data_IF_069723810826
#
_entry.id   IF_069723810826
#
_cell.length_a   1.000
_cell.length_b   1.000
_cell.length_c   1.000
_cell.angle_alpha   90.00
_cell.angle_beta   90.00
_cell.angle_gamma   90.00
#
_symmetry.space_group_name_H-M   'P 1'
#
loop_
_entity.id
_entity.type
_entity.pdbx_description
1 polymer ?
#
# COMPACT_ATOMS: atom_id res chain seq x y z
N UNK A 1 -15.75 3.34 0.17
CA UNK A 1 -14.63 3.89 1.28
C UNK A 1 -15.27 5.27 0.90
N UNK A 2 -15.86 5.74 2.24
CA UNK A 2 -15.87 7.06 2.62
C UNK A 2 -15.66 7.38 4.11
N UNK A 3 -14.97 6.60 5.04
CA UNK A 3 -14.96 6.35 6.15
C UNK A 3 -12.93 6.21 6.63
N UNK A 4 -12.78 6.72 7.71
CA UNK A 4 -11.53 7.02 8.24
C UNK A 4 -10.37 6.20 8.34
N UNK A 5 -11.33 4.56 8.04
CA UNK A 5 -10.33 3.56 7.57
C UNK A 5 -9.60 3.75 6.59
N UNK A 6 -9.56 4.65 5.41
CA UNK A 6 -9.41 4.62 4.21
C UNK A 6 -7.74 5.10 4.21
N UNK A 7 -7.45 6.37 4.93
CA UNK A 7 -5.84 6.93 5.08
C UNK A 7 -5.64 5.79 6.08
N UNK A 8 -6.25 5.71 6.70
CA UNK A 8 -5.52 4.69 8.13
C UNK A 8 -4.72 3.63 7.58
N UNK A 9 -5.31 2.35 6.53
CA UNK A 9 -4.80 1.56 5.61
C UNK A 9 -3.20 1.99 5.19
N UNK A 10 -3.52 3.13 4.50
CA UNK A 10 -1.92 3.84 3.77
C UNK A 10 -0.87 4.35 4.61
N UNK A 11 -1.67 4.72 5.59
CA UNK A 11 -0.50 4.86 6.67
C UNK A 11 0.25 3.90 7.56
N UNK A 12 -0.95 2.98 7.93
CA UNK A 12 0.22 1.61 8.26
C UNK A 12 1.46 0.89 7.30
N UNK A 13 0.88 1.54 5.44
CA UNK A 13 1.60 0.57 5.02
C UNK A 13 2.82 1.95 4.82
N UNK A 14 2.96 3.26 5.06
CA UNK A 14 3.89 4.35 4.88
C UNK A 14 4.65 3.96 5.93
N UNK A 15 4.36 3.19 7.29
CA UNK A 15 5.02 3.72 8.62
C UNK A 15 5.13 2.21 8.21
N UNK A 16 5.21 1.06 8.02
CA UNK A 16 5.41 -0.54 7.46
C UNK A 16 6.86 -0.04 6.40
N UNK A 17 6.80 0.73 5.66
CA UNK A 17 7.86 0.52 4.60
C UNK A 17 9.21 1.39 5.30
N UNK A 18 8.58 2.60 5.74
CA UNK A 18 9.98 3.08 6.84
C UNK A 18 10.55 2.24 7.74
N UNK A 19 9.88 1.48 8.21
CA UNK A 19 10.39 0.59 9.29
C UNK A 19 11.34 -0.90 8.28
N UNK A 20 10.79 -0.95 7.43
CA UNK A 20 11.92 -2.26 6.61
C UNK A 20 12.72 -1.32 6.02
N UNK A 21 12.65 -0.05 5.64
CA UNK A 21 14.18 0.45 5.15
C UNK A 21 15.15 1.11 6.17
N UNK A 22 14.60 1.34 7.40
CA UNK A 22 15.28 1.26 8.82
C UNK A 22 15.83 0.38 9.23
N UNK A 23 15.58 -1.23 8.88
CA UNK A 23 15.67 -1.88 9.31
C UNK A 23 16.93 -2.55 8.36
N UNK A 24 17.01 -2.28 7.07
CA UNK A 24 18.10 -1.74 6.03
C UNK A 24 19.43 -1.26 6.36
N UNK A 25 19.30 -0.22 6.82
CA UNK A 25 20.28 0.67 7.34
C UNK A 25 20.05 2.06 6.81
N UNK A 26 18.77 2.57 6.00
CA UNK A 26 18.42 3.82 5.88
C UNK A 26 17.99 4.29 7.05
N UNK A 27 18.72 5.99 7.60
CA UNK A 27 18.17 6.33 8.76
C UNK A 27 16.52 6.86 8.53
N UNK A 28 16.27 6.93 9.36
CA UNK A 28 14.33 7.37 9.37
C UNK A 28 14.40 9.04 8.46
N UNK A 29 15.04 9.54 9.08
CA UNK A 29 15.25 10.79 8.61
C UNK A 29 15.07 10.81 7.14
N UNK A 30 15.75 10.20 6.34
CA UNK A 30 16.05 10.06 4.98
C UNK A 30 14.99 8.79 4.61
N UNK A 31 14.94 7.74 5.12
CA UNK A 31 13.25 6.64 5.05
C UNK A 31 12.45 7.59 4.69
N UNK A 32 11.66 8.21 5.79
CA UNK A 32 10.59 8.75 5.56
C UNK A 32 9.87 9.88 4.58
N UNK A 33 10.75 10.83 4.05
CA UNK A 33 10.61 12.03 2.71
C UNK A 33 10.04 10.64 1.38
N UNK A 34 10.98 9.75 1.62
CA UNK A 34 11.50 8.83 0.30
C UNK A 34 9.61 8.21 -0.04
N UNK A 35 9.93 7.48 1.26
CA UNK A 35 8.43 6.44 1.06
C UNK A 35 7.38 7.52 0.55
N UNK A 36 6.80 8.57 1.43
CA UNK A 36 5.59 9.47 1.75
C UNK A 36 5.43 9.40 0.11
N UNK A 37 6.68 10.48 -0.58
CA UNK A 37 6.73 10.57 -1.90
C UNK A 37 6.79 9.51 -2.80
N UNK A 38 6.62 8.81 -2.54
CA UNK A 38 6.79 7.40 -3.24
C UNK A 38 5.18 7.77 -3.30
N UNK A 39 4.44 6.94 -2.34
CA UNK A 39 2.99 7.09 -1.94
C UNK A 39 2.29 7.82 -2.45
N UNK A 40 2.83 9.23 -2.44
CA UNK A 40 2.20 10.57 -2.98
C UNK A 40 1.97 10.44 -4.89
N UNK A 41 3.59 10.09 -5.41
CA UNK A 41 3.72 9.95 -6.83
C UNK A 41 2.79 8.74 -7.34
N UNK A 42 2.63 7.91 -6.48
CA UNK A 42 1.94 6.58 -7.05
C UNK A 42 0.33 6.70 -6.90
N UNK A 43 0.01 7.53 -5.50
CA UNK A 43 -1.75 7.75 -5.61
C UNK A 43 -1.60 9.22 -6.74
N UNK A 44 -1.44 10.11 -7.08
CA UNK A 44 -1.19 11.03 -7.77
C UNK A 44 -1.42 10.47 -9.77
N UNK A 45 -0.54 9.86 -9.93
CA UNK A 45 -0.19 8.82 -10.99
C UNK A 45 -1.74 8.03 -11.52
N UNK A 46 -2.01 7.40 -10.15
CA UNK A 46 -3.18 6.16 -10.24
C UNK A 46 -4.33 7.14 -10.53
N UNK A 47 -4.81 8.36 -10.19
CA UNK A 47 -5.72 9.63 -10.71
C UNK A 47 -6.14 10.62 -11.19
N UNK A 48 -4.72 10.93 -12.06
CA UNK A 48 -4.36 11.42 -13.02
C UNK A 48 -4.37 10.04 -14.62
N UNK A 49 -4.23 9.29 -14.38
CA UNK A 49 -4.11 8.09 -15.63
C UNK A 49 -5.36 7.48 -16.10
N UNK A 50 -5.66 7.31 -17.40
CA UNK A 50 -6.72 6.46 -17.86
C UNK A 50 -6.38 5.19 -17.46
N UNK A 51 -5.20 4.48 -17.38
CA UNK A 51 -5.12 3.15 -17.57
C UNK A 51 -5.23 2.74 -16.20
N UNK A 52 -5.59 1.29 -15.71
CA UNK A 52 -5.71 0.86 -14.90
C UNK A 52 -4.39 0.48 -13.60
N UNK A 53 -4.58 0.45 -12.46
CA UNK A 53 -3.64 0.82 -11.33
C UNK A 53 -2.83 -0.49 -11.93
N UNK A 54 -3.40 -1.68 -12.13
CA UNK A 54 -2.65 -3.17 -12.25
C UNK A 54 -1.43 -2.57 -13.81
N UNK A 55 -2.14 -1.76 -14.70
CA UNK A 55 -1.22 -1.76 -15.84
C UNK A 55 -0.04 -0.28 -15.49
N UNK A 56 -0.24 0.90 -14.36
CA UNK A 56 0.39 1.44 -13.74
C UNK A 56 1.64 0.81 -13.27
N UNK A 57 1.10 -0.15 -12.45
CA UNK A 57 2.23 -1.23 -11.66
C UNK A 57 2.80 -2.01 -12.25
N UNK A 58 2.41 -2.52 -13.81
CA UNK A 58 2.96 -3.38 -14.42
C UNK A 58 4.22 -2.18 -15.06
N UNK A 59 3.96 -1.29 -15.85
CA UNK A 59 4.73 0.05 -16.55
C UNK A 59 6.32 0.38 -15.32
N UNK A 60 6.21 -0.12 -14.41
CA UNK A 60 7.06 0.19 -13.20
C UNK A 60 8.12 -1.32 -12.75
N UNK A 61 7.15 -2.54 -13.15
CA UNK A 61 8.20 -3.54 -13.20
C UNK A 61 8.55 -4.23 -14.54
N UNK A 62 9.71 -4.04 -14.51
CA UNK A 62 10.59 -4.75 -15.59
C UNK A 62 10.64 -6.19 -15.24
N UNK A 63 10.54 -7.36 -16.29
CA UNK A 63 10.66 -8.93 -16.16
C UNK A 63 12.55 -9.12 -15.87
N UNK A 64 12.58 -9.81 -14.27
CA UNK A 64 13.66 -9.84 -13.56
C UNK A 64 14.22 -8.74 -13.15
N UNK A 65 13.06 -7.98 -12.76
CA UNK A 65 13.67 -6.82 -11.65
C UNK A 65 13.37 -6.78 -10.33
N UNK A 66 14.30 -5.99 -9.63
CA UNK A 66 14.07 -5.75 -8.28
C UNK A 66 12.75 -5.67 -7.64
N UNK A 67 11.77 -4.83 -8.25
CA UNK A 67 10.14 -4.20 -8.29
C UNK A 67 9.51 -5.66 -8.66
N UNK A 68 9.97 -6.68 -9.91
CA UNK A 68 8.68 -7.50 -9.77
C UNK A 68 9.28 -8.31 -8.93
N UNK A 69 10.00 -8.82 -8.07
CA UNK A 69 10.50 -9.78 -7.09
C UNK A 69 10.26 -9.06 -6.06
N UNK A 70 9.85 -8.14 -5.61
CA UNK A 70 9.12 -7.74 -4.41
C UNK A 70 7.93 -8.02 -4.52
N UNK A 71 7.24 -7.24 -5.59
CA UNK A 71 5.38 -8.08 -5.62
C UNK A 71 5.73 -9.25 -6.02
N UNK A 72 6.06 -9.93 -6.26
CA UNK A 72 6.09 -11.37 -6.35
C UNK A 72 5.97 -12.24 -5.07
N UNK A 73 7.01 -11.76 -4.26
CA UNK A 73 6.57 -12.08 -3.37
C UNK A 73 5.80 -11.72 -1.97
N UNK A 74 5.09 -10.37 -1.97
CA UNK A 74 3.89 -10.10 -1.65
C UNK A 74 2.91 -11.12 -2.21
N UNK A 75 2.86 -10.88 -3.38
CA UNK A 75 1.43 -11.70 -3.89
C UNK A 75 1.31 -13.23 -3.39
N UNK A 76 2.64 -13.86 -3.78
CA UNK A 76 2.68 -15.24 -2.72
C UNK A 76 2.65 -15.36 -1.21
N UNK A 77 3.09 -14.09 -0.62
CA UNK A 77 2.48 -14.18 0.53
C UNK A 77 1.03 -14.17 1.07
N UNK A 78 -0.13 -13.88 0.49
CA UNK A 78 -1.17 -13.61 0.31
C UNK A 78 -1.59 -11.90 0.84
N UNK A 79 -0.59 -11.25 0.60
CA UNK A 79 -0.78 -9.86 0.89
C UNK A 79 -2.15 -9.20 0.32
N UNK A 80 -2.96 -9.44 -0.57
CA UNK A 80 -3.92 -9.29 -1.10
C UNK A 80 -5.30 -9.97 -0.63
N UNK A 81 -5.25 -11.24 0.04
CA UNK A 81 -6.09 -11.89 0.45
C UNK A 81 -6.17 -11.04 2.64
N UNK A 82 -5.21 -10.90 2.91
CA UNK A 82 -4.80 -9.71 4.01
C UNK A 82 -5.43 -8.38 3.55
N UNK A 83 -5.55 -7.64 2.67
CA UNK A 83 -6.00 -6.63 2.57
C UNK A 83 -7.79 -7.18 2.77
N UNK A 84 -8.03 -7.37 1.68
CA UNK A 84 -9.60 -7.88 1.69
C UNK A 84 -9.84 -8.40 3.50
N UNK A 85 -9.56 -9.26 3.88
CA UNK A 85 -9.79 -9.83 5.24
C UNK A 85 -9.64 -8.41 5.85
N UNK A 86 -8.81 -7.34 6.41
CA UNK A 86 -8.85 -6.18 6.35
C UNK A 86 -9.38 -5.37 6.64
N UNK A 87 -9.96 -5.17 5.43
CA UNK A 87 -11.45 -4.34 5.06
C UNK A 87 -12.45 -5.18 5.23
N UNK A 88 -13.53 -6.22 5.12
CA UNK A 88 -14.12 -6.67 5.95
C UNK A 88 -14.34 -6.66 7.29
N UNK A 89 -13.24 -7.01 7.94
CA UNK A 89 -13.33 -6.46 9.44
C UNK A 89 -13.88 -4.99 10.04
N UNK A 90 -13.43 -4.36 9.00
CA UNK A 90 -13.23 -2.51 8.79
C UNK A 90 -14.83 -2.64 8.86
N UNK A 91 -15.32 -3.08 7.76
CA UNK A 91 -17.03 -2.88 7.65
C UNK A 91 -17.79 -3.88 8.37
N UNK A 92 -17.54 -5.04 8.83
CA UNK A 92 -18.56 -5.72 9.76
C UNK A 92 -18.48 -4.79 11.01
N UNK A 93 -17.39 -4.26 11.92
CA UNK A 93 -17.22 -3.05 12.92
C UNK A 93 -18.68 -2.20 12.77
N UNK A 94 -18.36 -1.41 11.11
CA UNK A 94 -19.10 -0.34 11.50
C UNK A 94 -20.36 -0.44 11.36
N UNK A 95 -20.85 -1.68 10.43
CA UNK A 95 -22.19 -2.40 10.65
C UNK A 95 -22.87 -2.47 11.43
N UNK A 96 -22.16 -3.14 12.73
CA UNK A 96 -22.40 -3.38 14.13
C UNK A 96 -22.63 -2.16 14.87
N UNK A 97 -21.88 -0.89 14.61
CA UNK A 97 -21.89 0.15 15.21
C UNK A 97 -23.11 1.54 14.69
N UNK A 98 -23.81 0.66 13.55
CA UNK A 98 -25.06 1.31 12.61
C UNK A 98 -26.83 0.66 13.16
N UNK A 99 -26.27 -0.52 14.09
CA UNK A 99 -27.55 -0.71 14.64
C UNK A 99 -27.05 -0.74 15.78
N UNK A 100 -26.07 -0.23 16.80
CA UNK A 100 -26.35 -0.21 18.60
C UNK A 100 -27.02 1.37 18.43
#
# INVERSE_FOLDING_TARGET
MHDRSGPAHFFFVIESMVAAAESMGLPREAAEPLVIQSCLGAGYLASASSKSVADLRKEVCVPGGSTEKAISHLDQNGVQTLFKVAIQKSLDANLKMQFC
#
